data_IF_095810309298
#
_entry.id   IF_095810309298
#
_cell.length_a   1.000
_cell.length_b   1.000
_cell.length_c   1.000
_cell.angle_alpha   90.00
_cell.angle_beta   90.00
_cell.angle_gamma   90.00
#
_symmetry.space_group_name_H-M   'P 1'
#
loop_
_entity.id
_entity.type
_entity.pdbx_description
1 polymer ?
#
# COMPACT_ATOMS: atom_id res chain seq x y z
N UNK A 1 71.21 26.11 29.05
CA UNK A 1 71.04 25.93 27.86
C UNK A 1 70.68 24.00 27.42
N UNK A 2 70.30 23.13 28.26
CA UNK A 2 69.76 22.03 28.07
C UNK A 2 68.98 21.37 29.06
N UNK A 3 68.05 21.56 28.74
CA UNK A 3 66.43 20.97 29.34
C UNK A 3 65.31 21.17 28.36
N UNK A 4 65.86 21.63 27.69
CA UNK A 4 64.61 21.69 26.35
C UNK A 4 64.52 20.71 25.34
N UNK A 5 65.58 20.17 24.63
CA UNK A 5 66.39 18.94 24.12
C UNK A 5 65.96 17.09 25.35
N UNK A 6 65.47 17.42 26.10
CA UNK A 6 64.96 15.87 26.83
C UNK A 6 63.57 15.43 26.69
N UNK A 7 62.60 16.69 26.10
CA UNK A 7 61.61 16.15 26.65
C UNK A 7 60.46 15.83 24.66
N UNK A 8 61.44 16.74 23.63
CA UNK A 8 61.43 16.31 22.46
C UNK A 8 61.67 15.02 21.85
N UNK A 9 62.65 14.27 22.64
CA UNK A 9 63.12 13.15 22.55
C UNK A 9 61.84 11.65 22.97
N UNK A 10 61.36 12.28 23.83
CA UNK A 10 60.52 11.38 24.87
C UNK A 10 59.57 11.70 23.98
N UNK A 11 59.16 12.25 23.44
CA UNK A 11 57.68 12.53 22.21
C UNK A 11 57.74 12.05 21.05
N UNK A 12 59.39 11.93 20.45
CA UNK A 12 59.53 11.22 19.59
C UNK A 12 59.57 9.80 19.65
N UNK A 13 59.91 9.02 20.82
CA UNK A 13 59.64 7.34 21.24
C UNK A 13 58.54 7.07 21.75
N UNK A 14 58.10 8.08 21.58
CA UNK A 14 56.73 7.09 21.97
C UNK A 14 55.29 7.61 20.82
N UNK A 15 55.62 8.02 19.39
CA UNK A 15 54.87 8.03 18.44
C UNK A 15 54.90 7.07 17.38
N UNK A 16 55.98 5.73 18.11
CA UNK A 16 56.16 5.14 16.82
C UNK A 16 55.77 3.50 17.28
N UNK A 17 54.75 3.15 18.13
CA UNK A 17 54.09 2.23 18.54
C UNK A 17 52.86 1.97 17.85
N UNK A 18 52.27 2.80 16.70
CA UNK A 18 51.11 2.31 16.25
C UNK A 18 51.07 2.82 14.54
N UNK A 19 52.18 1.99 14.17
CA UNK A 19 51.93 0.97 12.50
C UNK A 19 51.19 0.20 12.68
N UNK A 20 50.04 0.57 12.41
CA UNK A 20 48.51 0.03 11.30
C UNK A 20 49.59 -1.36 10.46
N UNK A 21 49.90 -2.23 10.78
CA UNK A 21 50.40 -3.59 10.13
C UNK A 21 49.34 -4.06 9.01
N UNK A 22 48.74 -3.21 8.02
CA UNK A 22 47.71 -4.39 6.68
C UNK A 22 48.92 -5.41 6.90
N UNK A 23 48.03 -6.92 7.42
CA UNK A 23 48.61 -7.80 7.14
C UNK A 23 47.93 -8.22 5.89
N UNK A 24 48.58 -8.32 4.64
CA UNK A 24 47.78 -9.10 3.82
C UNK A 24 47.86 -10.14 3.88
N UNK A 25 46.42 -10.74 3.89
CA UNK A 25 45.64 -11.77 3.86
C UNK A 25 46.99 -12.65 2.57
N UNK A 26 47.22 -13.55 3.20
CA UNK A 26 47.77 -14.51 1.46
C UNK A 26 46.92 -14.65 0.41
N UNK A 27 47.48 -14.06 -0.65
CA UNK A 27 46.60 -14.09 -1.66
C UNK A 27 46.56 -15.46 -2.40
N UNK A 28 44.98 -15.28 -3.06
CA UNK A 28 45.22 -16.84 -3.60
C UNK A 28 45.44 -17.12 -4.77
N UNK A 29 46.63 -17.95 -4.84
CA UNK A 29 47.32 -17.80 -6.61
C UNK A 29 46.66 -18.89 -7.23
N UNK A 30 45.37 -18.93 -7.79
CA UNK A 30 45.10 -19.66 -8.69
C UNK A 30 45.88 -20.31 -9.94
N UNK A 31 45.97 -21.64 -9.87
CA UNK A 31 46.67 -22.02 -10.79
C UNK A 31 45.98 -21.75 -12.44
N UNK A 32 46.75 -22.11 -13.59
CA UNK A 32 46.00 -21.50 -14.60
C UNK A 32 45.20 -22.51 -15.65
N UNK A 33 45.01 -23.66 -14.23
CA UNK A 33 44.02 -25.00 -14.84
C UNK A 33 42.94 -24.60 -13.84
N UNK A 34 43.31 -24.06 -13.00
CA UNK A 34 41.69 -23.78 -11.79
C UNK A 34 41.36 -22.50 -12.24
N UNK A 35 42.03 -21.49 -12.82
CA UNK A 35 40.78 -20.27 -13.87
C UNK A 35 39.87 -20.53 -14.70
N UNK A 36 40.94 -21.91 -15.60
CA UNK A 36 40.03 -22.21 -16.72
C UNK A 36 39.01 -23.26 -16.26
N UNK A 37 38.84 -23.94 -14.94
CA UNK A 37 37.75 -24.35 -14.53
C UNK A 37 36.80 -23.48 -13.99
N UNK A 38 37.45 -22.27 -13.25
CA UNK A 38 36.57 -21.02 -12.68
C UNK A 38 35.58 -20.12 -13.77
N UNK A 39 36.23 -19.96 -15.19
CA UNK A 39 35.86 -19.38 -16.16
C UNK A 39 34.94 -20.60 -16.81
N UNK A 40 35.28 -21.38 -17.14
CA UNK A 40 33.77 -23.01 -17.45
C UNK A 40 32.60 -22.85 -16.36
N UNK A 41 32.85 -22.88 -14.74
CA UNK A 41 31.62 -22.70 -14.18
C UNK A 41 31.06 -21.34 -13.99
N UNK A 42 31.34 -20.00 -14.54
CA UNK A 42 30.78 -19.13 -14.58
C UNK A 42 30.55 -18.96 -15.66
N UNK A 43 30.54 -19.48 -16.50
CA UNK A 43 30.18 -19.45 -17.77
C UNK A 43 28.89 -20.45 -17.99
N UNK A 44 29.03 -21.66 -17.49
CA UNK A 44 27.86 -22.45 -17.25
C UNK A 44 26.79 -21.92 -16.56
N UNK A 45 27.08 -21.17 -15.12
CA UNK A 45 26.31 -20.35 -14.46
C UNK A 45 25.55 -19.25 -14.94
N UNK A 46 26.10 -18.31 -15.90
CA UNK A 46 25.51 -17.44 -16.80
C UNK A 46 24.49 -18.38 -17.43
N UNK A 47 25.00 -18.88 -18.83
CA UNK A 47 23.80 -20.03 -19.09
C UNK A 47 22.58 -20.74 -18.35
N UNK A 48 23.15 -21.15 -17.05
CA UNK A 48 22.04 -21.49 -16.10
C UNK A 48 20.91 -20.51 -15.63
N UNK A 49 21.56 -19.14 -15.23
CA UNK A 49 20.25 -17.91 -15.12
C UNK A 49 20.15 -17.40 -16.39
N UNK A 50 20.61 -17.83 -17.31
CA UNK A 50 19.58 -17.24 -18.72
C UNK A 50 18.79 -17.75 -18.94
N UNK A 51 18.85 -19.44 -18.99
CA UNK A 51 17.67 -20.38 -19.28
C UNK A 51 17.08 -20.19 -18.18
N UNK A 52 17.02 -20.08 -16.76
CA UNK A 52 16.26 -19.62 -15.71
C UNK A 52 15.33 -18.53 -15.86
N UNK A 53 15.92 -17.47 -16.00
CA UNK A 53 14.92 -16.11 -17.20
C UNK A 53 14.19 -16.53 -17.88
N UNK A 54 14.73 -17.21 -18.85
CA UNK A 54 14.15 -17.34 -20.39
C UNK A 54 13.08 -18.11 -19.63
N UNK A 55 12.94 -19.22 -19.15
CA UNK A 55 12.08 -20.09 -18.35
C UNK A 55 10.94 -19.86 -17.69
N UNK A 56 11.48 -18.66 -16.22
CA UNK A 56 11.04 -18.12 -15.79
C UNK A 56 10.54 -16.63 -15.33
N UNK A 57 10.52 -15.80 -16.30
CA UNK A 57 10.80 -14.04 -16.67
C UNK A 57 9.37 -13.97 -17.43
N UNK A 58 8.13 -14.16 -17.29
CA UNK A 58 7.24 -13.54 -18.27
C UNK A 58 7.56 -11.71 -18.33
N UNK A 59 8.67 -11.23 -18.99
CA UNK A 59 8.81 -10.06 -19.76
C UNK A 59 8.25 -10.04 -20.88
N UNK A 60 6.95 -9.56 -21.03
CA UNK A 60 6.69 -8.25 -21.95
C UNK A 60 7.64 -7.27 -23.12
N UNK A 61 7.58 -8.18 -24.12
CA UNK A 61 8.22 -7.11 -25.03
C UNK A 61 7.56 -5.89 -25.38
N UNK A 62 8.29 -4.96 -24.98
CA UNK A 62 7.94 -3.15 -25.13
C UNK A 62 8.36 -3.43 -26.70
N UNK A 63 7.90 -3.15 -27.59
CA UNK A 63 7.70 -3.17 -28.99
C UNK A 63 7.39 -1.76 -28.62
N UNK A 64 8.08 -0.95 -28.89
CA UNK A 64 7.97 0.23 -29.19
C UNK A 64 7.83 0.26 -31.05
N UNK A 65 6.94 0.66 -31.58
CA UNK A 65 6.72 0.78 -33.07
C UNK A 65 7.00 2.48 -33.63
N UNK A 66 7.80 2.77 -33.74
CA UNK A 66 7.31 4.21 -35.15
C UNK A 66 6.45 3.53 -36.02
N UNK A 67 6.11 4.27 -36.61
CA UNK A 67 4.65 3.67 -37.35
C UNK A 67 5.66 4.06 -39.49
N UNK A 68 5.98 3.52 -39.71
CA UNK A 68 5.21 2.90 -41.50
C UNK A 68 4.83 1.68 -41.94
N UNK A 69 3.70 1.95 -42.89
CA UNK A 69 3.37 1.38 -44.15
C UNK A 69 4.00 -0.35 -44.51
N UNK A 70 2.81 -1.05 -44.37
CA UNK A 70 2.68 -1.84 -45.45
C UNK A 70 2.70 -3.28 -45.54
N UNK A 71 1.49 -4.09 -45.88
CA UNK A 71 1.69 -5.15 -46.10
C UNK A 71 1.32 -6.99 -44.69
N UNK A 72 0.36 -7.27 -44.61
CA UNK A 72 -0.13 -8.85 -44.46
C UNK A 72 0.69 -9.32 -44.44
N UNK A 73 0.13 -10.08 -42.97
CA UNK A 73 -0.11 -11.34 -42.39
C UNK A 73 -0.98 -11.71 -41.76
N UNK A 74 -2.17 -12.52 -41.96
CA UNK A 74 -3.16 -12.84 -41.11
C UNK A 74 -3.06 -13.73 -40.33
N UNK A 75 -3.70 -13.26 -39.20
CA UNK A 75 -4.87 -13.61 -37.90
C UNK A 75 -3.84 -15.00 -37.15
N UNK A 76 -3.30 -14.28 -35.90
CA UNK A 76 -3.98 -14.45 -34.39
C UNK A 76 -3.59 -13.56 -33.49
N UNK A 77 -4.69 -12.54 -33.91
CA UNK A 77 -5.56 -11.58 -32.93
C UNK A 77 -5.99 -12.13 -31.40
N UNK A 78 -5.01 -12.58 -30.61
CA UNK A 78 -5.62 -13.16 -29.30
C UNK A 78 -6.03 -11.53 -28.91
N UNK A 79 -7.21 -11.43 -29.05
CA UNK A 79 -7.63 -10.40 -27.83
C UNK A 79 -7.30 -10.66 -26.82
N UNK A 80 -6.20 -10.06 -26.04
CA UNK A 80 -5.81 -9.65 -25.02
C UNK A 80 -6.92 -8.68 -24.56
N UNK A 81 -8.33 -9.13 -24.30
CA UNK A 81 -8.99 -7.66 -23.79
C UNK A 81 -8.37 -8.07 -22.04
N UNK A 82 -7.57 -6.80 -21.85
CA UNK A 82 -7.35 -6.21 -20.70
C UNK A 82 -8.45 -5.65 -20.10
N UNK A 83 -8.65 -6.35 -19.54
CA UNK A 83 -10.13 -6.42 -18.36
C UNK A 83 -9.70 -5.01 -17.62
N UNK A 84 -10.07 -4.02 -18.30
CA UNK A 84 -9.81 -2.88 -17.25
C UNK A 84 -11.14 -2.83 -16.23
N UNK A 85 -10.62 -3.18 -15.04
CA UNK A 85 -11.20 -2.97 -13.88
C UNK A 85 -12.09 -1.44 -13.30
N UNK A 86 -12.91 -1.25 -13.76
CA UNK A 86 -13.64 0.26 -13.53
C UNK A 86 -15.09 0.32 -13.03
N UNK A 87 -14.80 1.26 -11.96
CA UNK A 87 -16.05 1.43 -11.34
C UNK A 87 -17.45 1.75 -12.07
N UNK A 88 -18.14 1.87 -11.58
CA UNK A 88 -19.25 1.95 -12.88
C UNK A 88 -19.13 3.93 -12.42
N UNK A 89 -20.06 4.66 -13.26
CA UNK A 89 -20.21 5.79 -12.58
C UNK A 89 -20.93 6.74 -12.34
N UNK A 90 -22.40 5.43 -12.22
CA UNK A 90 -23.36 5.44 -11.68
C UNK A 90 -23.76 5.71 -10.45
N UNK A 91 -23.08 5.47 -9.08
CA UNK A 91 -22.51 6.21 -7.96
C UNK A 91 -21.26 6.77 -7.84
N UNK A 92 -21.00 8.03 -7.57
CA UNK A 92 -20.01 8.32 -7.11
C UNK A 92 -19.80 9.27 -5.89
N UNK A 93 -18.58 9.05 -5.07
CA UNK A 93 -18.47 9.39 -3.81
C UNK A 93 -18.28 11.46 -3.66
N UNK A 94 -19.29 11.93 -1.94
CA UNK A 94 -19.03 13.53 -2.45
C UNK A 94 -17.92 13.50 -1.01
N UNK A 95 -18.56 12.40 0.29
CA UNK A 95 -18.03 12.88 1.32
C UNK A 95 -17.45 11.49 2.07
N UNK A 96 -15.91 11.33 2.75
CA UNK A 96 -16.34 10.14 3.56
C UNK A 96 -15.89 10.74 5.00
N UNK A 97 -16.71 10.40 5.85
CA UNK A 97 -16.36 10.32 7.19
C UNK A 97 -15.66 8.61 7.54
N UNK A 98 -13.94 8.84 7.83
CA UNK A 98 -13.70 7.97 8.18
C UNK A 98 -13.02 7.53 9.57
N UNK A 99 -13.34 6.58 10.54
CA UNK A 99 -12.75 6.40 11.73
C UNK A 99 -12.01 4.88 11.83
N UNK A 100 -10.78 5.37 12.15
CA UNK A 100 -9.63 4.16 12.32
C UNK A 100 -8.97 4.22 13.43
N UNK A 101 -9.25 2.79 14.00
CA UNK A 101 -8.56 2.10 15.31
C UNK A 101 -7.36 1.43 15.15
N UNK A 102 -6.54 1.86 14.86
CA UNK A 102 -5.19 1.00 15.03
C UNK A 102 -4.53 0.52 16.15
N UNK A 103 -4.02 -0.76 16.18
CA UNK A 103 -3.41 -1.53 16.90
C UNK A 103 -2.09 -2.03 17.15
N UNK A 104 -1.45 -1.15 17.62
CA UNK A 104 -0.11 -1.00 17.39
C UNK A 104 1.26 -1.33 18.64
N UNK A 105 0.64 -2.99 18.95
CA UNK A 105 1.91 -3.48 19.89
C UNK A 105 2.31 -5.13 19.78
N UNK A 106 3.20 -5.35 20.26
CA UNK A 106 3.60 -6.61 19.73
C UNK A 106 1.97 -7.64 20.24
N UNK A 107 2.31 -8.87 19.15
CA UNK A 107 0.90 -9.81 19.34
C UNK A 107 -0.31 -8.90 18.76
N UNK A 108 -0.72 -7.73 18.46
CA UNK A 108 -1.68 -7.21 17.96
C UNK A 108 -1.11 -5.94 16.91
N UNK A 109 -1.40 -6.13 15.58
CA UNK A 109 -0.97 -5.08 14.58
C UNK A 109 -2.28 -5.26 13.97
N UNK A 110 -3.96 -4.93 14.13
CA UNK A 110 -4.74 -5.09 13.24
C UNK A 110 -5.17 -3.50 13.52
N UNK A 111 -6.52 -3.20 12.36
CA UNK A 111 -6.77 -2.00 12.38
C UNK A 111 -8.72 -2.33 12.58
N UNK A 112 -8.96 -1.87 13.31
CA UNK A 112 -10.85 -1.51 13.45
C UNK A 112 -11.11 -0.22 12.55
N UNK A 113 -12.00 -0.07 11.70
CA UNK A 113 -12.29 0.89 10.44
C UNK A 113 -13.92 0.66 10.64
N UNK A 114 -14.52 2.38 10.77
CA UNK A 114 -16.06 2.62 10.07
C UNK A 114 -15.66 3.52 9.33
N UNK A 115 -16.87 3.78 8.58
CA UNK A 115 -16.74 4.46 7.04
C UNK A 115 -18.27 4.43 6.80
N UNK A 116 -18.27 6.01 6.93
CA UNK A 116 -19.39 6.28 6.64
C UNK A 116 -19.64 7.47 4.77
N UNK A 117 -19.73 7.41 3.67
CA UNK A 117 -19.44 7.16 2.36
C UNK A 117 -20.75 8.10 1.70
N UNK A 118 -21.02 9.28 1.90
CA UNK A 118 -22.00 10.19 1.09
C UNK A 118 -21.98 9.86 -0.29
N UNK A 119 -22.85 9.32 -0.85
CA UNK A 119 -22.56 9.38 -2.00
C UNK A 119 -23.89 9.82 -2.98
N UNK A 120 -23.35 10.28 -4.17
CA UNK A 120 -24.49 11.01 -5.21
C UNK A 120 -24.51 10.29 -6.55
N UNK A 121 -26.12 9.71 -6.47
CA UNK A 121 -26.42 8.47 -7.76
C UNK A 121 -26.85 9.66 -9.14
N UNK A 122 -25.87 8.91 -10.43
CA UNK A 122 -26.05 9.70 -11.08
C UNK A 122 -27.00 8.98 -12.53
N UNK A 123 -27.30 7.97 -12.26
CA UNK A 123 -27.97 7.11 -12.99
C UNK A 123 -28.61 5.72 -12.02
N UNK A 124 -29.92 5.83 -12.00
CA UNK A 124 -30.70 4.93 -11.45
C UNK A 124 -30.16 3.42 -11.56
N UNK A 125 -29.46 2.67 -10.22
CA UNK A 125 -29.30 1.95 -10.32
C UNK A 125 -29.57 1.09 -8.91
N UNK A 126 -29.33 -0.26 -8.98
CA UNK A 126 -29.69 -0.98 -7.58
C UNK A 126 -27.99 -1.65 -7.18
N UNK A 127 -26.83 -0.88 -7.67
CA UNK A 127 -25.55 -2.14 -7.20
C UNK A 127 -24.91 -0.36 -7.10
N UNK A 128 -24.04 -0.34 -5.23
CA UNK A 128 -22.67 0.16 -5.38
C UNK A 128 -21.70 -0.84 -5.06
N UNK A 129 -20.57 -0.45 -5.99
CA UNK A 129 -19.80 -1.24 -5.70
C UNK A 129 -18.23 0.06 -5.17
N UNK A 130 -17.76 -0.75 -4.19
CA UNK A 130 -16.21 -0.15 -3.74
C UNK A 130 -15.50 -1.17 -3.91
N UNK A 131 -14.11 -0.62 -3.85
CA UNK A 131 -12.57 -1.38 -4.02
C UNK A 131 -12.49 -1.67 -2.45
N UNK A 132 -12.26 -2.66 -2.51
CA UNK A 132 -11.79 -3.18 -1.01
C UNK A 132 -10.75 -4.36 -0.79
N UNK A 133 -9.54 -4.39 -0.86
CA UNK A 133 -8.84 -5.70 -0.51
C UNK A 133 -7.85 -6.25 1.05
N UNK A 134 -8.08 -7.21 1.37
CA UNK A 134 -7.14 -7.27 2.42
C UNK A 134 -7.72 -7.00 3.75
N UNK A 135 -9.18 -6.53 3.24
CA UNK A 135 -9.78 -6.25 5.03
C UNK A 135 -11.00 -7.13 4.95
N UNK A 136 -11.63 -6.77 6.14
CA UNK A 136 -13.00 -8.17 6.74
C UNK A 136 -13.93 -6.88 6.63
N UNK A 137 -14.81 -6.61 5.94
CA UNK A 137 -16.40 -6.22 5.75
C UNK A 137 -17.37 -6.87 6.63
N UNK A 138 -17.78 -6.10 7.63
CA UNK A 138 -18.96 -6.51 8.43
C UNK A 138 -20.57 -6.41 7.90
N UNK A 139 -20.39 -7.35 6.77
CA UNK A 139 -21.93 -7.62 6.29
C UNK A 139 -23.01 -7.74 7.01
N UNK A 140 -22.81 -7.61 8.33
CA UNK A 140 -24.05 -7.86 8.77
C UNK A 140 -24.42 -6.39 9.40
N UNK A 141 -23.31 -5.61 9.50
CA UNK A 141 -23.38 -3.72 9.99
C UNK A 141 -23.13 -3.25 8.80
N UNK A 142 -23.65 -3.33 7.45
CA UNK A 142 -23.76 -3.13 6.45
C UNK A 142 -24.86 -2.27 6.46
N UNK A 143 -25.46 -1.08 5.99
CA UNK A 143 -26.60 -0.51 5.76
C UNK A 143 -26.32 0.79 4.98
N UNK A 144 -27.56 0.63 3.96
CA UNK A 144 -27.70 2.35 2.91
C UNK A 144 -28.88 3.04 3.80
N UNK A 145 -28.54 4.31 3.89
CA UNK A 145 -29.70 5.21 4.29
C UNK A 145 -29.74 6.41 3.03
N UNK A 146 -31.33 6.73 2.77
CA UNK A 146 -30.86 8.12 1.83
C UNK A 146 -30.66 9.54 3.08
N UNK A 147 -29.65 10.37 2.19
CA UNK A 147 -29.87 11.18 2.59
C UNK A 147 -30.87 12.29 2.26
N UNK A 148 -30.80 13.60 3.39
CA UNK A 148 -32.11 14.83 3.42
C UNK A 148 -31.02 15.50 3.95
N UNK A 149 -30.42 16.83 3.51
CA UNK A 149 -30.00 17.78 4.03
C UNK A 149 -31.22 18.25 4.85
N UNK A 150 -32.67 18.42 4.23
CA UNK A 150 -33.46 18.84 5.15
C UNK A 150 -34.35 17.95 6.23
N UNK A 151 -33.93 17.11 6.21
CA UNK A 151 -35.05 15.98 7.16
C UNK A 151 -33.80 14.97 7.53
N UNK A 152 -33.54 15.30 9.03
CA UNK A 152 -32.50 14.56 9.86
C UNK A 152 -33.78 13.27 10.37
N UNK A 153 -35.01 13.47 11.29
CA UNK A 153 -35.50 12.64 11.44
C UNK A 153 -36.21 11.15 10.46
N UNK A 154 -36.16 11.34 9.09
CA UNK A 154 -36.98 10.71 8.31
C UNK A 154 -36.06 10.01 7.60
N UNK A 155 -35.07 9.11 7.95
CA UNK A 155 -33.90 8.22 6.92
C UNK A 155 -35.04 7.48 6.63
N UNK A 156 -35.02 7.05 5.00
CA UNK A 156 -35.63 5.89 4.53
C UNK A 156 -34.37 4.77 4.35
N UNK A 157 -34.35 3.88 5.13
CA UNK A 157 -33.55 2.85 5.24
C UNK A 157 -33.61 1.38 3.51
N UNK A 158 -32.52 1.75 3.02
CA UNK A 158 -32.62 1.29 2.29
C UNK A 158 -32.61 -0.12 2.39
N UNK A 159 -33.19 -0.86 2.05
CA UNK A 159 -32.56 -2.85 2.22
C UNK A 159 -31.46 -3.54 0.96
N UNK A 160 -30.63 -4.38 1.92
CA UNK A 160 -29.95 -4.51 1.06
C UNK A 160 -30.10 -6.18 0.49
N UNK A 161 -29.96 -6.50 -0.73
CA UNK A 161 -30.32 -8.08 -1.20
C UNK A 161 -29.23 -9.26 -1.16
N UNK A 162 -27.95 -8.61 -1.71
CA UNK A 162 -26.96 -9.38 -1.63
C UNK A 162 -26.10 -8.28 -1.20
N UNK A 163 -24.79 -8.92 -0.36
CA UNK A 163 -23.29 -8.58 -0.24
C UNK A 163 -22.34 -9.44 -0.90
N UNK A 164 -21.17 -9.00 -1.77
CA UNK A 164 -19.59 -10.16 -1.74
C UNK A 164 -18.62 -9.16 -2.57
N UNK A 165 -18.10 -10.00 -1.73
CA UNK A 165 -16.33 -9.81 -2.50
C UNK A 165 -15.87 -10.59 -3.56
N UNK A 166 -15.56 -9.65 -4.83
CA UNK A 166 -14.92 -10.57 -6.09
C UNK A 166 -13.66 -10.03 -5.58
N UNK A 167 -12.84 -10.92 -5.26
CA UNK A 167 -11.60 -10.96 -4.82
C UNK A 167 -10.08 -10.63 -6.45
N UNK A 168 -10.89 -11.65 -7.46
CA UNK A 168 -10.12 -11.07 -8.60
C UNK A 168 -9.99 -9.33 -8.98
N UNK A 169 -11.60 -8.83 -8.82
CA UNK A 169 -11.22 -7.43 -8.98
C UNK A 169 -11.00 -6.88 -7.96
N UNK A 170 -10.84 -7.03 -6.76
CA UNK A 170 -10.94 -6.21 -5.37
C UNK A 170 -11.90 -5.52 -5.13
N UNK A 171 -13.54 -5.95 -5.36
CA UNK A 171 -14.50 -5.23 -5.49
C UNK A 171 -15.41 -5.71 -4.07
N UNK A 172 -15.72 -4.79 -3.54
CA UNK A 172 -16.84 -5.25 -2.40
C UNK A 172 -18.16 -4.74 -3.05
N UNK A 173 -19.37 -5.67 -3.27
CA UNK A 173 -20.34 -5.38 -3.97
C UNK A 173 -21.61 -5.35 -3.30
N UNK A 174 -22.25 -4.37 -3.13
CA UNK A 174 -23.73 -3.95 -2.39
C UNK A 174 -24.80 -4.23 -3.50
N UNK A 175 -25.84 -5.15 -3.40
CA UNK A 175 -27.00 -4.90 -4.41
C UNK A 175 -28.26 -4.92 -3.15
N UNK A 176 -28.93 -3.73 -3.82
CA UNK A 176 -29.79 -3.14 -2.69
C UNK A 176 -31.39 -3.95 -3.66
N UNK A 177 -31.98 -4.46 -2.78
CA UNK A 177 -33.20 -4.38 -3.14
C UNK A 177 -34.18 -3.69 -4.11
N UNK A 178 -33.86 -2.43 -3.60
CA UNK A 178 -34.21 -0.96 -3.85
C UNK A 178 -33.79 -0.19 -5.22
N UNK A 179 -34.27 0.45 -6.04
CA UNK A 179 -33.60 1.35 -6.86
C UNK A 179 -32.90 2.39 -6.44
N UNK A 180 -31.81 2.53 -6.42
CA UNK A 180 -30.99 4.28 -5.74
C UNK A 180 -31.81 4.59 -7.03
N UNK A 181 -32.49 6.18 -6.47
CA UNK A 181 -32.64 6.87 -7.86
C UNK A 181 -31.77 8.11 -8.35
N UNK A 182 -31.78 8.38 -9.39
CA UNK A 182 -30.97 9.42 -9.77
C UNK A 182 -31.39 10.56 -9.03
N UNK A 183 -30.27 11.64 -8.81
CA UNK A 183 -29.98 12.62 -8.26
C UNK A 183 -30.09 12.69 -6.95
N UNK A 184 -30.60 11.91 -6.15
CA UNK A 184 -30.48 11.59 -4.55
C UNK A 184 -29.24 11.15 -4.17
N UNK A 185 -28.77 11.69 -3.09
CA UNK A 185 -27.74 11.21 -2.61
C UNK A 185 -28.07 9.79 -1.12
N UNK A 186 -27.25 8.89 -0.99
CA UNK A 186 -27.21 7.71 0.04
C UNK A 186 -25.77 7.93 0.72
N UNK A 187 -26.03 7.78 2.15
CA UNK A 187 -24.95 7.29 3.06
C UNK A 187 -24.76 5.70 3.05
N UNK A 188 -23.82 5.60 2.64
CA UNK A 188 -23.08 3.98 2.54
C UNK A 188 -22.52 3.82 3.74
N UNK A 189 -22.94 2.87 4.71
CA UNK A 189 -21.99 3.22 6.36
C UNK A 189 -21.51 1.44 6.47
N UNK A 190 -20.68 1.49 6.46
CA UNK A 190 -19.41 -0.05 6.85
C UNK A 190 -18.19 -0.58 7.86
N UNK A 191 -18.73 -1.32 8.64
CA UNK A 191 -17.04 -1.00 9.53
C UNK A 191 -16.65 -2.63 9.23
N UNK A 192 -15.31 -2.36 8.99
CA UNK A 192 -14.27 -3.13 8.46
C UNK A 192 -13.21 -3.62 9.78
N UNK A 193 -12.48 -4.63 9.34
CA UNK A 193 -11.44 -4.88 10.14
C UNK A 193 -10.08 -5.29 9.48
N UNK A 194 -9.27 -4.69 9.43
CA UNK A 194 -7.63 -5.26 8.80
C UNK A 194 -6.58 -5.39 8.90
N UNK A 195 -5.58 -5.39 8.72
CA UNK A 195 -3.92 -5.74 9.67
C UNK A 195 -3.12 -4.55 8.43
N UNK A 196 -2.40 -4.05 9.46
CA UNK A 196 -0.66 -3.76 9.88
C UNK A 196 0.02 -4.46 9.26
N UNK A 197 -0.07 -4.77 8.03
CA UNK A 197 0.98 -5.12 6.58
C UNK A 197 2.51 -4.76 7.04
N UNK A 198 3.50 -5.08 6.70
CA UNK A 198 5.00 -4.67 6.77
C UNK A 198 5.42 -4.66 5.33
N UNK A 199 4.63 -4.62 4.49
CA UNK A 199 5.13 -4.59 2.81
C UNK A 199 5.00 -3.20 2.31
N UNK A 200 5.00 -2.43 3.14
CA UNK A 200 5.03 -0.49 2.78
C UNK A 200 4.07 0.21 1.91
N UNK A 201 2.88 -0.71 1.86
CA UNK A 201 1.78 0.06 1.06
C UNK A 201 0.47 -0.51 2.16
N UNK A 202 -0.30 0.51 1.68
CA UNK A 202 -1.78 0.52 2.19
C UNK A 202 -1.88 1.68 3.32
N UNK A 203 -2.28 0.98 4.60
CA UNK A 203 -2.27 1.15 6.13
C UNK A 203 -1.41 0.14 6.81
N UNK A 204 0.07 0.70 7.07
CA UNK A 204 0.96 -0.81 7.48
C UNK A 204 1.96 -0.47 8.63
N UNK A 205 2.69 -1.19 9.37
CA UNK A 205 3.26 -0.79 9.98
C UNK A 205 4.49 -0.58 9.91
N UNK A 206 5.32 0.02 10.38
CA UNK A 206 6.90 0.52 10.86
C UNK A 206 7.62 -0.01 12.00
N UNK A 207 8.64 0.49 12.20
CA UNK A 207 9.67 0.55 13.40
C UNK A 207 10.73 1.09 13.39
N UNK A 208 10.87 1.82 14.26
CA UNK A 208 12.64 2.40 14.57
C UNK A 208 12.76 1.94 16.05
N UNK A 209 14.34 2.40 16.44
CA UNK A 209 14.72 1.92 17.58
C UNK A 209 15.03 3.43 18.21
N UNK A 210 15.07 2.75 19.58
CA UNK A 210 15.08 3.74 20.35
C UNK A 210 16.16 3.47 21.76
N UNK A 211 17.47 3.59 21.90
CA UNK A 211 18.46 2.17 22.10
C UNK A 211 18.21 1.20 22.08
N UNK A 212 17.84 0.12 22.64
CA UNK A 212 17.56 -1.03 22.76
C UNK A 212 15.89 -1.31 22.83
N UNK A 213 15.33 -0.14 22.80
CA UNK A 213 13.91 -0.98 22.43
C UNK A 213 13.15 -0.47 21.35
N UNK A 214 12.38 -1.15 20.59
CA UNK A 214 11.66 -1.14 19.24
C UNK A 214 10.43 -0.41 19.47
N UNK A 215 10.40 0.71 18.90
CA UNK A 215 9.12 1.71 18.59
C UNK A 215 8.32 1.43 17.11
N UNK A 216 7.12 1.55 17.83
CA UNK A 216 6.16 0.92 16.45
C UNK A 216 5.60 1.56 15.81
N UNK A 217 5.14 2.12 14.54
CA UNK A 217 4.38 3.22 13.72
C UNK A 217 3.26 2.66 13.13
N UNK A 218 2.32 3.13 12.92
CA UNK A 218 0.85 2.85 11.79
C UNK A 218 1.17 4.06 10.49
N UNK A 219 1.90 4.00 9.17
CA UNK A 219 1.61 4.84 8.60
C UNK A 219 0.99 4.06 6.88
N UNK A 220 1.05 5.31 5.78
CA UNK A 220 -0.03 5.18 5.05
C UNK A 220 0.87 5.54 3.38
N UNK A 221 0.90 4.25 2.73
CA UNK A 221 0.82 4.24 1.35
C UNK A 221 0.44 3.84 0.07
N UNK A 222 -0.52 4.69 -0.42
CA UNK A 222 -1.83 4.64 -0.67
C UNK A 222 -1.86 4.58 -2.58
N UNK A 223 -0.43 5.38 -3.14
CA UNK A 223 -0.51 5.42 -4.43
C UNK A 223 0.19 4.11 -4.94
N UNK A 224 -0.76 3.17 -6.34
CA UNK A 224 -1.64 3.99 -7.12
C UNK A 224 -3.21 2.96 -6.32
N UNK A 225 -2.97 2.44 -5.66
CA UNK A 225 -4.51 1.53 -5.64
C UNK A 225 -4.11 1.04 -4.70
N UNK A 226 -3.41 1.30 -3.45
CA UNK A 226 -3.68 1.33 -2.02
C UNK A 226 -4.31 1.15 -0.92
N UNK A 227 -5.55 2.59 -1.37
CA UNK A 227 -6.20 3.09 -0.37
C UNK A 227 -7.40 1.75 0.25
N UNK A 228 -7.57 1.04 -1.27
CA UNK A 228 -8.44 -0.32 -0.57
C UNK A 228 -8.08 -1.21 0.08
N UNK A 229 -6.56 -0.89 0.70
CA UNK A 229 -6.30 -2.06 1.75
C UNK A 229 -6.65 -1.20 3.32
N UNK A 230 -7.17 0.10 3.09
CA UNK A 230 -7.37 0.83 4.37
C UNK A 230 -8.75 0.98 4.84
N UNK A 231 -9.51 0.94 4.02
CA UNK A 231 -10.47 1.23 3.84
C UNK A 231 -11.62 0.76 2.52
N UNK A 232 -12.78 0.36 2.53
CA UNK A 232 -13.97 0.30 1.28
C UNK A 232 -13.92 1.69 0.47
N UNK A 233 -13.79 1.44 -0.72
CA UNK A 233 -13.21 3.55 -1.26
C UNK A 233 -13.22 3.11 -2.34
N UNK A 234 -13.81 4.38 -3.21
CA UNK A 234 -14.24 4.63 -4.64
C UNK A 234 -12.62 4.68 -5.06
N UNK A 235 -11.92 3.82 -4.94
CA UNK A 235 -10.10 4.17 -5.27
C UNK A 235 -9.50 4.11 -6.88
N UNK A 236 -10.24 5.35 -7.22
CA UNK A 236 -9.88 5.91 -8.62
C UNK A 236 -9.56 7.07 -8.49
N UNK A 237 -8.45 7.64 -9.61
CA UNK A 237 -7.95 9.05 -9.10
C UNK A 237 -9.01 10.16 -9.26
N UNK A 238 -9.84 9.88 -10.99
CA UNK A 238 -10.81 10.61 -11.22
C UNK A 238 -12.27 10.92 -9.98
N UNK A 239 -12.56 10.01 -9.12
CA UNK A 239 -13.29 9.58 -7.89
C UNK A 239 -12.65 10.63 -7.06
N UNK A 240 -12.98 11.63 -7.38
CA UNK A 240 -12.36 12.90 -5.62
C UNK A 240 -13.89 13.16 -4.91
N UNK A 241 -13.38 12.94 -3.69
CA UNK A 241 -14.46 13.44 -2.72
C UNK A 241 -13.54 13.97 -1.37
N UNK A 242 -14.31 14.53 -0.43
CA UNK A 242 -14.03 15.29 0.49
C UNK A 242 -13.54 14.21 1.70
N UNK A 243 -12.78 14.33 2.34
CA UNK A 243 -12.35 13.40 4.06
C UNK A 243 -12.19 13.75 5.31
N UNK A 244 -13.23 13.61 5.94
CA UNK A 244 -13.15 13.55 7.45
C UNK A 244 -12.41 12.26 8.17
N UNK A 245 -11.72 12.27 8.58
CA UNK A 245 -10.73 11.87 9.53
C UNK A 245 -10.77 11.35 10.98
N UNK A 246 -11.12 10.52 11.53
CA UNK A 246 -10.84 10.39 13.24
C UNK A 246 -9.88 9.10 13.22
N UNK A 247 -8.82 9.85 13.78
CA UNK A 247 -7.84 8.33 14.28
C UNK A 247 -7.62 8.24 15.71
N UNK A 248 -8.24 7.20 16.75
CA UNK A 248 -7.96 6.78 17.59
C UNK A 248 -6.30 6.10 17.78
N UNK A 249 -6.00 6.65 19.03
CA UNK A 249 -4.45 6.33 18.93
C UNK A 249 -3.91 6.06 20.89
N UNK A 250 -3.26 5.62 21.09
CA UNK A 250 -2.58 5.60 22.68
C UNK A 250 -2.17 7.14 22.89
N UNK A 251 -2.43 7.45 24.13
CA UNK A 251 -2.20 8.81 25.40
C UNK A 251 -0.73 9.00 24.31
N UNK A 252 0.09 8.26 24.16
CA UNK A 252 1.67 9.00 24.45
C UNK A 252 1.91 8.78 22.78
N UNK A 253 1.37 8.41 21.82
CA UNK A 253 1.35 9.20 20.64
C UNK A 253 1.00 10.00 20.01
N UNK A 254 1.29 10.61 18.96
CA UNK A 254 1.07 11.76 18.01
C UNK A 254 0.63 11.03 16.49
N UNK A 255 -0.96 11.20 16.29
CA UNK A 255 -1.37 11.09 14.86
C UNK A 255 -1.27 12.91 13.67
N UNK A 256 -1.07 12.52 12.34
CA UNK A 256 -1.10 13.48 11.96
C UNK A 256 -1.82 12.82 10.41
N UNK A 257 -2.02 13.99 9.95
CA UNK A 257 -2.92 13.67 8.57
C UNK A 257 -2.93 14.39 7.44
N UNK A 258 -3.77 15.15 6.10
CA UNK A 258 -3.31 16.05 5.35
C UNK A 258 -4.27 17.36 6.08
N UNK A 259 -4.94 16.91 7.42
CA UNK A 259 -5.23 18.22 7.59
C UNK A 259 -5.35 18.66 9.12
N UNK A 260 -5.14 20.00 9.55
CA UNK A 260 -5.05 20.23 10.85
C UNK A 260 -6.00 19.25 11.62
N UNK A 261 -5.57 19.03 13.22
CA UNK A 261 -6.11 18.67 13.96
C UNK A 261 -7.60 19.30 14.75
N UNK A 262 -8.62 18.88 14.52
CA UNK A 262 -9.83 19.97 15.05
C UNK A 262 -10.59 19.23 16.11
N UNK A 263 -11.06 19.96 16.83
CA UNK A 263 -11.43 19.50 18.14
C UNK A 263 -10.45 18.85 19.28
N UNK A 264 -10.86 18.43 20.64
CA UNK A 264 -10.25 18.26 21.54
C UNK A 264 -10.16 16.66 21.81
N UNK A 265 -9.23 15.66 21.93
CA UNK A 265 -8.96 14.09 22.15
C UNK A 265 -10.49 13.63 23.29
N UNK A 266 -11.21 13.05 22.49
CA UNK A 266 -12.02 12.11 23.22
C UNK A 266 -11.60 10.75 23.67
N UNK A 267 -11.98 10.11 24.58
CA UNK A 267 -11.57 8.16 24.59
C UNK A 267 -12.36 7.89 23.85
N UNK A 268 -12.40 6.84 23.29
CA UNK A 268 -12.93 5.94 22.76
C UNK A 268 -13.42 4.45 23.41
#
# INVERSE_FOLDING_TARGET
MTQSRSIVVEALTIMDAHTTMFERKSGYTISPCGTFFLGIFFLISLVGVGLLVYYFAPCREEKQLQASDGDSFLNFSISIKKNYVKLSKAVVPDLYELWLIPFIWEGNFTFHGEVKILVNVTEDTNNVTLHAFCIKIDENFTHIVEYSANNKNNKTVIKIAEQKNDIDKQFHVIKTSNTLKKGNQYVVHLKFIGYLNDNLHGFYRSSYMVGNQTRWIATTQFEPTDARRAFPCFDEPALKAKFQINLARPRNMTSISNMPRIGKRTPV
#
